data_IF_307565909954
#
_entry.id   IF_307565909954
#
_cell.length_a   1.000
_cell.length_b   1.000
_cell.length_c   1.000
_cell.angle_alpha   90.00
_cell.angle_beta   90.00
_cell.angle_gamma   90.00
#
_symmetry.space_group_name_H-M   'P 1'
#
loop_
_entity.id
_entity.type
_entity.pdbx_description
1 polymer ?
#
# COMPACT_ATOMS: atom_id res chain seq x y z
N UNK A 1 5.10 4.01 -10.17
CA UNK A 1 5.12 3.86 -8.58
C UNK A 1 6.78 3.54 -8.14
N UNK A 2 7.26 3.74 -7.02
CA UNK A 2 8.54 3.37 -6.89
C UNK A 2 8.77 2.20 -6.19
N UNK A 3 9.70 1.46 -6.71
CA UNK A 3 9.50 0.17 -6.95
C UNK A 3 9.90 -1.02 -5.42
N UNK A 4 11.04 -0.37 -4.55
CA UNK A 4 11.42 -0.32 -3.72
C UNK A 4 10.96 -0.13 -2.55
N UNK A 5 9.62 1.26 -2.40
CA UNK A 5 8.53 0.94 -1.91
C UNK A 5 7.36 0.12 -2.23
N UNK A 6 7.40 -0.86 -3.06
CA UNK A 6 6.79 -1.86 -3.73
C UNK A 6 6.81 -3.02 -2.81
N UNK A 7 8.46 -3.17 -2.99
CA UNK A 7 9.18 -4.54 -2.38
C UNK A 7 9.03 -4.38 -0.80
N UNK A 8 9.22 -3.61 -0.33
CA UNK A 8 9.11 -3.30 1.62
C UNK A 8 7.32 -3.72 1.71
N UNK A 9 6.76 -3.08 0.78
CA UNK A 9 4.99 -3.56 0.89
C UNK A 9 5.10 -4.82 0.37
N UNK A 10 5.64 -5.03 -0.06
CA UNK A 10 4.75 -6.61 -0.37
C UNK A 10 5.78 -7.88 0.88
N UNK A 11 7.16 -6.98 1.65
CA UNK A 11 7.20 -8.06 2.57
C UNK A 11 6.31 -7.37 3.68
N UNK A 12 5.92 -6.81 3.85
CA UNK A 12 4.60 -6.00 5.19
C UNK A 12 3.57 -7.26 4.65
N UNK A 13 3.18 -7.29 3.74
CA UNK A 13 1.65 -8.05 2.97
C UNK A 13 2.29 -9.33 3.65
N UNK A 14 3.26 -10.09 3.20
CA UNK A 14 3.60 -11.48 3.58
C UNK A 14 3.70 -11.71 4.46
N UNK A 15 4.83 -11.08 5.62
CA UNK A 15 4.84 -11.16 7.21
C UNK A 15 3.44 -10.57 8.12
N UNK A 16 2.95 -9.77 7.68
CA UNK A 16 1.82 -8.60 8.24
C UNK A 16 0.33 -8.46 7.66
N UNK A 17 0.25 -9.96 6.80
CA UNK A 17 -0.65 -9.65 5.81
C UNK A 17 -2.01 -9.07 6.79
N UNK A 18 -2.55 -9.23 7.82
CA UNK A 18 -4.16 -8.86 8.60
C UNK A 18 -3.95 -7.66 8.77
N UNK A 19 -2.70 -6.82 9.74
CA UNK A 19 -2.31 -5.40 9.88
C UNK A 19 -1.86 -5.12 8.54
N UNK A 20 -1.62 -5.40 7.53
CA UNK A 20 -1.57 -4.71 6.59
C UNK A 20 -2.99 -4.29 5.72
N UNK A 21 -3.93 -5.26 5.61
CA UNK A 21 -5.27 -5.13 5.42
C UNK A 21 -6.01 -3.72 6.15
N UNK A 22 -5.69 -3.96 7.85
CA UNK A 22 -5.97 -3.10 8.80
C UNK A 22 -5.97 -1.21 8.33
N UNK A 23 -4.81 -1.51 7.97
CA UNK A 23 -3.75 -0.31 7.74
C UNK A 23 -4.15 0.73 6.37
N UNK A 24 -4.97 -0.12 5.23
CA UNK A 24 -5.45 0.43 3.97
C UNK A 24 -6.75 -0.22 4.33
N UNK A 25 -7.56 0.04 5.19
CA UNK A 25 -8.71 -0.05 5.79
C UNK A 25 -10.06 -0.87 4.83
N UNK A 26 -8.95 -2.46 4.68
CA UNK A 26 -9.77 -2.82 3.32
C UNK A 26 -9.93 -4.47 4.75
N UNK A 27 -11.57 -4.79 3.96
CA UNK A 27 -11.65 -6.23 4.87
C UNK A 27 -10.39 -7.14 4.46
N UNK A 28 -9.77 -8.40 6.05
CA UNK A 28 -8.96 -9.22 5.54
C UNK A 28 -9.41 -10.43 5.14
N UNK A 29 -9.14 -10.50 3.90
CA UNK A 29 -9.24 -11.90 2.66
C UNK A 29 -10.14 -11.09 1.21
N UNK A 30 -10.08 -9.77 1.33
CA UNK A 30 -10.63 -8.78 0.16
C UNK A 30 -9.76 -9.11 -0.77
N UNK A 31 -8.55 -9.41 -0.63
CA UNK A 31 -7.48 -9.86 -1.85
C UNK A 31 -6.52 -11.07 -1.24
N UNK A 32 -6.68 -11.99 -2.02
CA UNK A 32 -5.53 -13.35 -1.49
C UNK A 32 -3.92 -12.91 -1.79
N UNK A 33 -3.84 -12.31 -2.41
CA UNK A 33 -2.26 -11.74 -2.89
C UNK A 33 -1.99 -10.24 -3.29
N UNK A 34 -0.99 -9.93 -3.06
CA UNK A 34 -0.22 -8.59 -3.06
C UNK A 34 -0.58 -7.99 -4.66
N UNK A 35 -0.36 -9.19 -5.82
CA UNK A 35 -0.33 -8.70 -6.96
C UNK A 35 -2.19 -8.42 -7.28
N UNK A 36 -3.15 -8.93 -6.69
CA UNK A 36 -4.28 -8.54 -7.46
C UNK A 36 -4.82 -7.09 -6.50
N UNK A 37 -4.30 -6.90 -5.31
CA UNK A 37 -4.24 -5.44 -4.93
C UNK A 37 -3.87 -4.69 -5.87
N UNK A 38 -2.57 -4.71 -6.54
CA UNK A 38 -1.73 -3.95 -7.10
C UNK A 38 -2.35 -3.70 -8.46
N UNK A 39 -3.09 -5.10 -9.01
CA UNK A 39 -4.18 -5.27 -10.15
C UNK A 39 -5.43 -4.36 -10.18
N UNK A 40 -5.75 -4.19 -8.59
CA UNK A 40 -7.40 -3.59 -8.14
C UNK A 40 -7.01 -1.76 -8.13
N UNK A 41 -5.35 -1.36 -7.58
CA UNK A 41 -4.89 0.24 -7.48
C UNK A 41 -4.48 0.88 -8.80
N UNK A 42 -4.38 -0.49 -9.92
CA UNK A 42 -3.69 0.11 -11.52
C UNK A 42 -5.07 0.50 -12.18
N UNK A 43 -6.52 -0.42 -11.65
CA UNK A 43 -7.53 -0.17 -12.40
C UNK A 43 -8.15 1.33 -12.05
N UNK A 44 -8.30 1.27 -10.40
CA UNK A 44 -8.90 2.36 -9.86
C UNK A 44 -8.30 3.98 -10.28
N UNK A 45 -6.45 3.91 -10.73
CA UNK A 45 -5.83 4.95 -10.93
C UNK A 45 -6.20 5.14 -12.05
N UNK A 46 -6.67 4.55 -13.40
CA UNK A 46 -6.95 4.23 -14.72
C UNK A 46 -8.29 5.29 -14.84
N UNK A 47 -9.08 5.13 -13.79
CA UNK A 47 -10.57 5.88 -13.69
C UNK A 47 -10.41 7.62 -13.72
N UNK A 48 -10.83 8.11 -14.91
CA UNK A 48 -10.91 9.55 -15.27
C UNK A 48 -11.86 10.06 -13.81
N UNK A 49 -11.40 11.08 -13.29
CA UNK A 49 -11.56 12.40 -11.72
C UNK A 49 -13.25 12.27 -11.86
N UNK A 50 -14.02 12.86 -12.86
CA UNK A 50 -15.27 13.10 -13.37
C UNK A 50 -16.04 11.77 -13.25
N UNK A 51 -15.45 10.77 -13.55
CA UNK A 51 -16.29 9.48 -13.39
C UNK A 51 -16.50 9.09 -12.11
N UNK A 52 -15.86 9.73 -11.05
CA UNK A 52 -15.83 8.96 -9.68
C UNK A 52 -16.82 9.51 -8.64
N UNK A 53 -17.85 10.25 -9.26
CA UNK A 53 -19.35 10.61 -8.72
C UNK A 53 -19.72 9.48 -8.16
N UNK A 54 -19.94 8.07 -8.74
CA UNK A 54 -20.71 7.65 -8.17
C UNK A 54 -20.20 5.81 -7.61
N UNK A 55 -18.71 5.77 -8.03
CA UNK A 55 -17.87 4.79 -7.47
C UNK A 55 -17.02 5.18 -5.79
N UNK A 56 -17.63 4.80 -4.77
CA UNK A 56 -16.52 5.25 -3.35
C UNK A 56 -15.58 5.05 -3.36
N UNK A 57 -14.60 6.07 -3.51
CA UNK A 57 -13.60 6.23 -3.06
C UNK A 57 -12.80 5.55 -1.61
N UNK A 58 -13.90 5.04 -1.30
CA UNK A 58 -13.64 4.22 0.02
C UNK A 58 -12.77 2.62 -0.21
N UNK A 59 -12.23 2.41 -1.05
CA UNK A 59 -11.77 1.40 -1.88
C UNK A 59 -10.07 0.88 -1.03
N UNK A 60 -9.89 2.06 -1.01
CA UNK A 60 -8.32 2.51 -1.01
C UNK A 60 -7.87 3.14 0.04
N UNK A 61 -8.85 3.90 0.81
CA UNK A 61 -8.36 5.58 1.65
C UNK A 61 -7.42 5.01 2.34
N UNK A 62 -6.67 3.96 2.68
CA UNK A 62 -5.31 3.98 3.55
C UNK A 62 -4.42 3.99 2.55
N UNK A 63 -4.36 3.30 1.59
CA UNK A 63 -3.03 2.98 0.34
C UNK A 63 -2.19 3.61 0.24
N UNK A 64 -2.51 5.30 -0.04
CA UNK A 64 -1.71 6.17 -0.02
C UNK A 64 -0.84 6.91 0.92
N UNK A 65 -1.86 6.57 1.79
CA UNK A 65 -0.91 6.80 3.12
C UNK A 65 0.08 5.94 3.60
N UNK A 66 -0.16 4.62 3.54
CA UNK A 66 0.77 3.18 3.66
C UNK A 66 1.99 3.62 2.40
N UNK A 67 1.43 3.78 1.39
CA UNK A 67 2.45 3.89 0.42
C UNK A 67 3.79 5.47 0.57
N UNK A 68 2.89 6.32 0.90
CA UNK A 68 3.83 7.03 0.96
C UNK A 68 4.56 6.80 2.46
N UNK A 69 4.38 6.11 3.67
CA UNK A 69 5.40 5.62 4.45
C UNK A 69 6.36 4.70 3.47
N UNK A 70 5.85 3.86 3.23
CA UNK A 70 6.72 2.89 2.26
C UNK A 70 7.80 3.74 1.42
N UNK A 71 7.31 4.47 0.94
CA UNK A 71 8.32 5.28 -0.06
C UNK A 71 9.33 6.13 0.25
N UNK A 72 8.81 6.91 2.00
CA UNK A 72 10.08 7.39 2.90
C UNK A 72 10.99 6.42 3.76
N UNK A 73 10.54 5.11 3.81
CA UNK A 73 11.16 4.41 4.44
C UNK A 73 12.50 4.16 3.30
N UNK A 74 11.67 3.77 2.21
CA UNK A 74 12.90 3.43 0.66
C UNK A 74 13.65 4.65 0.86
N UNK A 75 13.50 5.47 0.62
CA UNK A 75 14.12 6.85 1.19
C UNK A 75 15.51 6.87 2.20
N UNK A 76 14.74 6.09 3.48
CA UNK A 76 15.62 6.54 4.70
C UNK A 76 16.30 5.11 4.24
N UNK A 77 16.34 4.04 3.59
CA UNK A 77 17.11 2.77 3.68
C UNK A 77 18.36 3.53 2.68
N UNK A 78 17.96 4.04 1.60
CA UNK A 78 18.89 4.40 0.14
C UNK A 78 19.50 5.69 0.86
N UNK A 79 19.43 5.87 1.76
CA UNK A 79 20.35 6.85 2.33
C UNK A 79 21.38 6.25 3.62
N UNK A 80 21.03 5.06 3.93
CA UNK A 80 21.76 4.47 4.42
C UNK A 80 22.09 3.85 6.03
N UNK A 81 20.43 4.23 6.63
CA UNK A 81 19.85 3.49 7.71
C UNK A 81 19.42 2.48 7.92
N UNK A 82 19.44 1.88 9.10
CA UNK A 82 19.80 0.34 9.89
C UNK A 82 17.87 0.41 9.33
N UNK A 83 18.57 -1.09 8.78
CA UNK A 83 16.96 -1.52 8.23
C UNK A 83 16.08 -2.01 9.39
N UNK A 84 16.56 -2.45 10.77
CA UNK A 84 15.84 -2.62 11.95
C UNK A 84 14.74 -1.87 12.31
N UNK A 85 13.85 -1.03 11.64
CA UNK A 85 13.01 -0.14 11.91
C UNK A 85 11.73 -0.30 11.56
N UNK A 86 11.13 -0.65 12.42
CA UNK A 86 9.55 -1.13 12.01
C UNK A 86 8.58 0.10 11.63
N UNK A 87 8.86 0.41 10.41
CA UNK A 87 8.22 1.77 9.78
C UNK A 87 6.54 1.54 9.52
N UNK A 88 5.79 0.45 9.48
CA UNK A 88 4.53 0.32 9.29
C UNK A 88 4.07 0.46 10.87
N UNK A 89 4.28 0.08 12.11
CA UNK A 89 3.18 0.48 13.22
C UNK A 89 3.43 2.24 13.56
N UNK A 90 4.46 3.12 13.43
CA UNK A 90 4.13 4.50 13.38
C UNK A 90 2.89 5.36 13.13
#
# INVERSE_FOLDING_TARGET
MNVEALQLLRQEFKNNWLSFFEAISIEPGYFQTFEELLQALEREMAIPYGDLESHEKDFLRGWDEVYSKACAEADRRKHGASSNFNWFEQ
#
